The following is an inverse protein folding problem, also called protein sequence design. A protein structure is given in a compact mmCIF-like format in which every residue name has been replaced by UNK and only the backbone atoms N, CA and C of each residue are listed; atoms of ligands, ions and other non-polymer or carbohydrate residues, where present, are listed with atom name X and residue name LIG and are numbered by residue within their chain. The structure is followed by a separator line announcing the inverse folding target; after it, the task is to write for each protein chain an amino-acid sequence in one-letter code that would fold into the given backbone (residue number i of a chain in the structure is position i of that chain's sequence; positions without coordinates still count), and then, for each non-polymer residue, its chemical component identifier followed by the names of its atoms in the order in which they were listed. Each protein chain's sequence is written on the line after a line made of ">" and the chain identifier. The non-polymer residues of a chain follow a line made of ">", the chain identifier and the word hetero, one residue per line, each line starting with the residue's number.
data_IF_111262076468
#
_entry.id   IF_111262076468
#
_cell.length_a   1.000
_cell.length_b   1.000
_cell.length_c   1.000
_cell.angle_alpha   90.00
_cell.angle_beta   90.00
_cell.angle_gamma   90.00
#
_symmetry.space_group_name_H-M   'P 1'
#
loop_
_entity.id
_entity.type
_entity.pdbx_description
1 polymer ?
#
# COMPACT_ATOMS: atom_id res chain seq x y z
N UNK A 1 -1.49 16.14 -2.04
CA UNK A 1 -1.05 14.97 -0.88
C UNK A 1 -1.90 14.87 0.04
N UNK A 2 -3.06 16.16 0.16
CA UNK A 2 -3.58 16.60 1.11
C UNK A 2 -4.76 16.15 0.92
N UNK A 3 -5.73 14.99 0.56
CA UNK A 3 -6.62 14.33 0.57
C UNK A 3 -6.77 12.92 0.85
N UNK A 4 -5.84 12.77 1.62
CA UNK A 4 -5.27 11.50 2.05
C UNK A 4 -4.88 11.48 3.96
N UNK A 5 -5.94 10.62 4.65
CA UNK A 5 -5.21 10.33 5.82
C UNK A 5 -3.90 8.89 5.96
N UNK A 6 -2.71 9.91 6.17
CA UNK A 6 -1.65 9.07 6.29
C UNK A 6 -1.39 8.93 7.58
N UNK A 7 -1.05 7.51 7.57
CA UNK A 7 -0.14 7.13 8.97
C UNK A 7 1.73 7.10 7.88
N UNK A 8 2.72 7.71 8.66
CA UNK A 8 3.94 7.68 8.03
C UNK A 8 4.71 6.79 9.30
N UNK A 9 5.48 5.36 9.08
CA UNK A 9 6.00 4.82 10.17
C UNK A 9 7.99 4.77 9.92
N UNK A 10 8.57 5.27 9.95
CA UNK A 10 10.25 5.27 9.97
C UNK A 10 10.49 4.44 11.48
N UNK A 11 12.14 3.76 10.81
CA UNK A 11 12.73 3.28 11.83
C UNK A 11 13.63 1.88 11.55
N UNK A 12 14.51 1.59 12.01
CA UNK A 12 15.47 0.44 11.46
C UNK A 12 15.19 -1.15 11.74
N UNK A 13 14.14 -1.29 12.50
CA UNK A 13 13.33 -2.49 12.66
C UNK A 13 11.88 -2.25 13.34
N UNK A 14 11.28 -3.14 12.88
CA UNK A 14 9.77 -3.73 13.30
C UNK A 14 8.33 -2.58 12.15
N UNK A 15 9.25 -1.54 11.16
CA UNK A 15 8.21 -0.85 10.79
C UNK A 15 6.91 -2.03 10.30
N UNK A 16 7.67 -2.43 9.42
CA UNK A 16 6.52 -3.53 8.69
C UNK A 16 5.34 -4.36 9.43
N UNK A 17 5.67 -4.90 10.69
CA UNK A 17 4.88 -5.24 11.50
C UNK A 17 3.94 -4.19 11.92
N UNK A 18 4.32 -2.81 12.07
CA UNK A 18 4.14 -2.10 12.76
C UNK A 18 2.86 -1.27 11.50
N UNK A 19 2.98 -1.10 10.74
CA UNK A 19 2.19 -0.86 9.76
C UNK A 19 0.83 -2.44 9.33
N UNK A 20 1.26 -3.27 9.59
CA UNK A 20 0.10 -4.96 9.58
C UNK A 20 -0.54 -4.00 10.60
N UNK A 21 -0.11 -4.42 11.50
CA UNK A 21 -0.86 -4.39 12.82
C UNK A 21 -2.01 -2.66 13.02
N UNK A 22 -1.45 -1.99 12.38
CA UNK A 22 -1.87 -0.32 12.59
C UNK A 22 -3.36 -0.80 11.21
N UNK A 23 -2.89 -1.35 10.23
CA UNK A 23 -4.02 -1.34 8.97
C UNK A 23 -4.66 -2.36 9.75
N UNK A 24 -4.59 -3.31 10.01
CA UNK A 24 -5.67 -4.65 10.63
C UNK A 24 -6.52 -4.09 11.69
N UNK A 25 -6.14 -3.16 12.82
CA UNK A 25 -6.89 -2.45 13.11
C UNK A 25 -7.72 -1.53 12.95
N UNK A 26 -7.61 -0.43 11.95
CA UNK A 26 -8.32 0.16 11.48
C UNK A 26 -8.95 -0.26 10.67
N UNK A 27 -8.98 -1.22 9.66
CA UNK A 27 -9.95 -1.99 8.92
C UNK A 27 -10.92 -2.76 9.78
N UNK A 28 -10.84 -3.48 11.10
CA UNK A 28 -11.90 -4.04 11.74
C UNK A 28 -12.27 -2.96 13.01
N UNK A 29 -11.89 -1.73 13.17
CA UNK A 29 -12.82 -1.18 13.44
C UNK A 29 -14.44 -0.94 13.27
N UNK A 30 -14.70 -1.39 14.44
CA UNK A 30 -16.27 -1.43 14.62
C UNK A 30 -17.18 0.06 14.30
N UNK A 31 -16.22 1.01 14.93
CA UNK A 31 -16.95 2.29 15.07
C UNK A 31 -16.85 2.92 13.50
N UNK A 32 -16.17 2.92 12.67
CA UNK A 32 -16.33 3.52 10.65
C UNK A 32 -15.86 2.42 10.56
N UNK A 33 -16.09 2.06 9.41
CA UNK A 33 -15.85 1.60 8.11
C UNK A 33 -15.16 2.29 7.18
N UNK A 34 -13.77 1.76 7.45
CA UNK A 34 -13.06 2.57 6.69
C UNK A 34 -11.77 1.91 5.95
N UNK A 35 -11.89 2.66 4.49
CA UNK A 35 -10.94 1.84 3.55
C UNK A 35 -9.80 2.10 3.78
N UNK A 36 -9.03 1.22 4.09
CA UNK A 36 -7.37 1.51 4.36
C UNK A 36 -6.48 0.46 3.23
N UNK A 37 -5.46 1.48 3.11
CA UNK A 37 -4.38 1.13 2.50
C UNK A 37 -2.92 0.50 2.97
N UNK A 38 -2.55 -0.11 2.68
CA UNK A 38 -0.85 -0.45 3.21
C UNK A 38 -0.03 -0.61 2.15
N UNK A 39 0.99 0.43 2.70
CA UNK A 39 2.29 0.11 1.76
C UNK A 39 3.26 -0.47 2.43
N UNK A 40 4.14 -1.39 2.22
CA UNK A 40 5.49 -1.83 2.94
C UNK A 40 6.80 -2.56 1.89
N UNK A 41 7.48 -2.55 2.44
CA UNK A 41 8.41 -3.34 1.28
C UNK A 41 9.84 -3.81 2.15
N UNK A 42 10.64 -4.87 1.74
CA UNK A 42 10.46 -5.72 1.08
C UNK A 42 9.01 -6.41 0.70
N UNK A 43 8.55 -7.12 -0.59
CA UNK A 43 7.70 -8.05 -0.36
C UNK A 43 8.36 -9.44 0.01
N UNK A 44 7.75 -10.54 0.41
CA UNK A 44 8.34 -11.69 0.48
C UNK A 44 7.82 -13.29 -0.64
N UNK A 45 6.60 -12.71 -1.75
CA UNK A 45 7.04 -13.83 -3.06
C UNK A 45 6.70 -12.78 -3.97
N UNK A 46 5.49 -11.69 -3.52
CA UNK A 46 5.14 -11.44 -5.41
C UNK A 46 5.39 -9.47 -4.52
N UNK A 47 5.61 -8.96 -5.96
CA UNK A 47 6.00 -7.51 -5.79
C UNK A 47 4.39 -6.80 -5.33
N UNK A 48 3.25 -7.39 -6.02
CA UNK A 48 1.34 -6.86 -5.05
C UNK A 48 1.94 -7.09 -3.85
N UNK A 49 2.47 -7.64 -2.73
CA UNK A 49 2.33 -7.89 -1.36
C UNK A 49 2.43 -6.07 -1.16
N UNK A 50 3.75 -5.50 -1.89
CA UNK A 50 3.60 -4.63 -1.12
C UNK A 50 2.90 -3.16 -1.49
N UNK A 51 1.68 -3.19 -2.15
CA UNK A 51 0.37 -2.43 -1.98
C UNK A 51 -0.86 -2.91 -1.54
N UNK A 52 -1.53 -2.99 -0.22
CA UNK A 52 -2.44 -3.79 -0.27
C UNK A 52 -3.94 -2.89 -0.10
N UNK A 53 -5.22 -3.09 -0.31
CA UNK A 53 -6.40 -2.48 -0.47
C UNK A 53 -7.44 -2.89 0.56
N UNK A 54 -7.69 -2.66 1.87
CA UNK A 54 -8.31 -3.88 2.61
C UNK A 54 -7.81 -4.75 2.89
N UNK A 55 -7.07 -5.15 3.39
CA UNK A 55 -5.45 -6.40 3.75
C UNK A 55 -5.40 -7.22 2.75
N UNK A 56 -5.91 -6.64 1.63
CA UNK A 56 -5.61 -7.87 0.58
C UNK A 56 -4.58 -6.75 -0.78
N UNK A 57 -3.40 -7.90 -1.26
CA UNK A 57 -3.09 -7.36 -2.13
C UNK A 57 -3.63 -7.09 -3.42
N UNK A 58 -3.45 -5.39 -4.07
CA UNK A 58 -4.03 -5.20 -5.68
C UNK A 58 -4.06 -6.47 -6.68
N UNK A 59 -4.46 -6.18 -7.70
CA UNK A 59 -5.04 -7.29 -8.29
C UNK A 59 -3.67 -7.09 -9.60
N UNK A 60 -3.47 -8.10 -10.14
CA UNK A 60 -2.37 -8.40 -11.71
C UNK A 60 -2.67 -7.48 -12.41
N UNK A 61 -4.33 -7.14 -12.78
CA UNK A 61 -4.98 -5.93 -13.55
C UNK A 61 -4.35 -4.77 -13.06
N UNK A 62 -4.95 -4.27 -11.69
CA UNK A 62 -4.54 -2.75 -11.38
C UNK A 62 -2.96 -2.89 -11.30
N UNK A 63 -2.22 -3.44 -10.68
CA UNK A 63 -0.99 -3.22 -11.06
C UNK A 63 -0.38 -2.99 -11.81
N UNK A 64 -0.55 -3.96 -13.20
CA UNK A 64 -0.51 -3.73 -14.61
C UNK A 64 -0.86 -2.37 -14.91
N UNK A 65 -1.77 -1.97 -14.75
CA UNK A 65 -2.34 -0.72 -15.53
C UNK A 65 -1.80 0.29 -14.59
N UNK A 66 -1.19 0.19 -13.25
CA UNK A 66 -0.83 1.57 -13.01
C UNK A 66 1.07 1.52 -13.05
N UNK A 67 1.41 -0.13 -13.09
CA UNK A 67 3.07 -0.22 -13.90
C UNK A 67 3.16 1.16 -14.75
N UNK A 68 2.39 0.31 -15.87
CA UNK A 68 2.79 0.79 -17.70
C UNK A 68 2.36 2.92 -17.26
N UNK A 69 1.20 3.22 -16.54
CA UNK A 69 0.64 3.96 -16.59
C UNK A 69 2.07 5.41 -16.26
N UNK A 70 2.76 4.55 -15.23
CA UNK A 70 4.04 5.60 -14.53
C UNK A 70 5.33 5.34 -15.42
N UNK A 71 5.74 3.78 -16.12
CA UNK A 71 6.35 3.92 -16.79
C UNK A 71 6.51 4.25 -18.26
N UNK A 72 5.17 4.46 -18.74
CA UNK A 72 5.26 5.39 -19.98
C UNK A 72 5.27 7.25 -19.84
N UNK A 73 4.91 7.66 -18.83
CA UNK A 73 4.76 8.50 -18.28
C UNK A 73 6.63 9.16 -18.27
N UNK A 74 7.81 8.21 -17.21
CA UNK A 74 8.82 8.44 -17.42
C UNK A 74 9.79 8.13 -18.74
N UNK A 75 9.19 6.89 -19.38
CA UNK A 75 10.09 7.45 -20.68
C UNK A 75 9.60 8.40 -21.76
N UNK A 76 8.23 9.19 -21.52
CA UNK A 76 8.18 10.38 -22.14
C UNK A 76 8.63 10.93 -21.72
N UNK A 77 9.99 11.54 -20.74
CA UNK A 77 10.61 12.72 -20.01
C UNK A 77 11.96 12.39 -20.40
N UNK A 78 12.19 11.22 -21.57
CA UNK A 78 13.65 11.27 -22.36
C UNK A 78 13.54 12.03 -23.52
#
# INVERSE_FOLDING_TARGET
>A
MDELNLIHVTGTKGKGSTCALTESILRNYEGKKLKTGLYTSPHLMEVRERIRINGEPISQELFAKYFFEVWDRLDSTG
#
